data_IF_913437334861
#
_entry.id   IF_913437334861
#
_cell.length_a   1.000
_cell.length_b   1.000
_cell.length_c   1.000
_cell.angle_alpha   90.00
_cell.angle_beta   90.00
_cell.angle_gamma   90.00
#
_symmetry.space_group_name_H-M   'P 1'
#
loop_
_entity.id
_entity.type
_entity.pdbx_description
1 polymer ?
#
# COMPACT_ATOMS: atom_id res chain seq x y z
N UNK A 1 -9.17 14.39 -1.04
CA UNK A 1 -9.93 13.35 -0.95
C UNK A 1 -8.98 12.41 -2.56
N UNK A 2 -9.11 11.12 -2.62
CA UNK A 2 -8.56 10.53 -3.82
C UNK A 2 -10.13 9.44 -4.00
N UNK A 3 -11.04 9.45 -4.80
CA UNK A 3 -12.64 8.58 -4.86
C UNK A 3 -12.34 8.55 -6.39
N UNK A 4 -12.56 7.67 -6.83
CA UNK A 4 -13.01 6.97 -8.00
C UNK A 4 -13.81 5.85 -8.43
N UNK A 5 -14.19 5.18 -9.36
CA UNK A 5 -15.53 4.11 -9.51
C UNK A 5 -14.42 3.19 -9.06
N UNK A 6 -14.94 1.94 -8.08
CA UNK A 6 -13.84 1.21 -7.86
C UNK A 6 -13.47 0.14 -8.66
N UNK A 7 -12.84 -1.13 -7.90
CA UNK A 7 -12.52 -1.84 -9.13
C UNK A 7 -13.92 -3.13 -9.29
N UNK A 8 -13.54 -4.06 -10.11
CA UNK A 8 -14.21 -5.20 -10.62
C UNK A 8 -14.21 -6.14 -10.51
N UNK A 9 -14.17 -6.61 -9.19
CA UNK A 9 -13.73 -8.41 -8.67
C UNK A 9 -12.24 -8.56 -8.38
N UNK A 10 -11.93 -6.92 -8.02
CA UNK A 10 -10.56 -6.51 -7.53
C UNK A 10 -9.55 -5.86 -8.38
N UNK A 11 -9.85 -5.76 -9.36
CA UNK A 11 -9.26 -5.42 -11.07
C UNK A 11 -9.83 -4.09 -11.24
N UNK A 12 -8.74 -2.85 -11.65
CA UNK A 12 -8.93 -1.37 -11.80
C UNK A 12 -9.18 -1.98 -13.46
N UNK A 13 -10.61 -2.37 -13.78
CA UNK A 13 -11.18 -2.01 -15.18
C UNK A 13 -11.56 -1.03 -15.46
N UNK A 14 -12.72 -0.11 -14.58
CA UNK A 14 -13.17 0.87 -14.97
C UNK A 14 -12.74 2.59 -15.26
N UNK A 15 -11.94 2.86 -13.55
CA UNK A 15 -11.02 3.94 -13.39
C UNK A 15 -9.69 3.57 -12.87
N UNK A 16 -8.52 3.83 -13.23
CA UNK A 16 -7.58 3.57 -13.33
C UNK A 16 -6.54 5.21 -12.76
N UNK A 17 -6.05 4.76 -11.83
CA UNK A 17 -5.01 5.89 -11.53
C UNK A 17 -3.41 5.17 -11.62
N UNK A 18 -2.01 5.70 -12.64
CA UNK A 18 -1.17 4.84 -12.47
C UNK A 18 -0.19 6.05 -12.11
N UNK A 19 0.94 5.76 -11.66
CA UNK A 19 2.24 6.58 -12.13
C UNK A 19 3.09 5.54 -12.61
N UNK A 20 4.18 6.84 -13.32
CA UNK A 20 4.98 6.27 -14.50
C UNK A 20 6.35 7.11 -13.97
N UNK A 21 7.59 6.34 -14.59
CA UNK A 21 8.47 6.93 -14.32
C UNK A 21 9.51 6.53 -13.29
N UNK A 22 9.09 5.84 -12.38
CA UNK A 22 10.21 5.13 -11.21
C UNK A 22 11.20 4.32 -11.76
N UNK A 23 12.44 4.16 -10.84
CA UNK A 23 13.60 3.46 -11.33
C UNK A 23 12.90 1.63 -11.67
N UNK A 24 14.02 1.00 -12.46
CA UNK A 24 13.40 -0.06 -12.84
C UNK A 24 13.87 -1.45 -11.85
N UNK A 25 12.52 -2.12 -11.58
CA UNK A 25 12.05 -2.98 -11.07
C UNK A 25 11.25 -2.11 -9.49
N UNK A 26 10.93 -1.15 -9.65
CA UNK A 26 9.60 -0.52 -8.95
C UNK A 26 8.61 -1.00 -8.66
N UNK A 27 8.09 -1.77 -8.50
CA UNK A 27 6.51 -2.52 -8.14
C UNK A 27 5.47 -1.26 -7.92
N UNK A 28 5.18 -0.12 -9.04
CA UNK A 28 3.84 0.57 -8.41
C UNK A 28 2.32 -0.02 -8.63
N UNK A 29 1.63 0.01 -8.29
CA UNK A 29 0.04 -0.71 -8.18
C UNK A 29 -0.42 0.47 -9.30
N UNK A 30 -1.45 -0.01 -9.78
CA UNK A 30 -2.54 0.27 -10.55
C UNK A 30 -3.45 0.47 -9.30
N UNK A 31 -3.68 1.75 -9.12
CA UNK A 31 -5.30 2.05 -7.97
C UNK A 31 -6.69 2.56 -8.88
N UNK A 32 -7.55 2.17 -8.29
CA UNK A 32 -8.45 2.72 -8.45
C UNK A 32 -9.58 2.51 -7.22
N UNK A 33 -10.79 3.18 -7.03
CA UNK A 33 -11.77 3.29 -6.22
C UNK A 33 -11.27 4.80 -4.89
N UNK A 34 -11.42 4.29 -3.54
CA UNK A 34 -10.72 5.00 -2.24
C UNK A 34 -9.26 5.22 -1.63
N UNK A 35 -8.50 5.92 -2.33
CA UNK A 35 -7.63 5.75 -1.76
C UNK A 35 -7.37 7.67 -0.79
N UNK A 36 -7.89 7.80 -0.31
CA UNK A 36 -8.07 9.06 0.27
C UNK A 36 -6.82 8.60 1.53
N UNK A 37 -6.23 9.94 2.21
CA UNK A 37 -5.19 9.69 3.09
C UNK A 37 -3.83 8.64 2.69
N UNK A 38 -4.01 7.95 2.13
CA UNK A 38 -3.10 6.93 1.15
C UNK A 38 -1.84 8.09 0.64
N UNK A 39 -0.32 7.30 0.29
CA UNK A 39 0.74 7.71 -0.26
C UNK A 39 1.39 6.70 -0.88
N UNK A 40 2.26 7.28 -1.83
CA UNK A 40 3.18 6.54 -2.30
C UNK A 40 4.53 7.18 -2.40
N UNK A 41 5.68 6.39 -2.28
CA UNK A 41 6.99 6.97 -2.33
C UNK A 41 7.71 6.17 -3.13
N UNK A 42 8.47 6.91 -4.17
CA UNK A 42 9.02 6.28 -5.76
C UNK A 42 10.37 6.73 -5.61
N UNK A 43 11.30 5.78 -5.83
CA UNK A 43 12.50 6.21 -6.06
C UNK A 43 12.65 6.37 -7.67
N UNK A 44 13.25 7.52 -7.79
CA UNK A 44 13.50 8.18 -9.16
C UNK A 44 15.05 8.24 -9.51
N UNK A 45 15.40 8.01 -8.89
CA UNK A 45 17.14 8.94 -8.89
C UNK A 45 18.06 7.47 -9.70
N UNK A 46 17.53 6.74 -10.29
CA UNK A 46 17.91 6.24 -11.74
C UNK A 46 16.93 5.77 -12.57
N UNK A 47 16.22 6.97 -13.32
CA UNK A 47 15.28 6.75 -13.75
C UNK A 47 15.12 8.24 -14.55
N UNK A 48 15.63 8.58 -16.24
CA UNK A 48 15.33 9.77 -16.72
C UNK A 48 13.89 10.49 -16.93
N UNK A 49 12.70 9.65 -16.79
CA UNK A 49 11.82 10.32 -16.69
C UNK A 49 11.01 9.88 -18.44
N UNK A 50 9.96 10.23 -18.55
CA UNK A 50 9.19 11.16 -17.81
C UNK A 50 8.61 11.03 -16.37
N UNK A 51 8.63 11.53 -15.57
CA UNK A 51 7.45 11.12 -14.86
C UNK A 51 5.96 11.56 -14.89
N UNK A 52 5.36 10.46 -14.79
CA UNK A 52 3.48 11.01 -15.36
C UNK A 52 2.83 10.11 -14.43
N UNK A 53 1.87 11.07 -13.50
CA UNK A 53 0.63 10.76 -12.86
C UNK A 53 -0.59 10.89 -14.19
N UNK A 54 -1.54 9.52 -14.42
CA UNK A 54 -2.17 8.89 -15.40
C UNK A 54 -3.57 9.15 -14.87
N UNK A 55 -4.43 9.85 -14.99
CA UNK A 55 -5.98 8.93 -14.62
C UNK A 55 -6.76 8.90 -15.73
N UNK A 56 -7.15 7.79 -15.64
CA UNK A 56 -8.05 7.00 -16.65
C UNK A 56 -9.50 7.15 -16.34
N UNK A 57 -10.72 7.51 -16.95
CA UNK A 57 -12.20 7.75 -16.37
C UNK A 57 -12.97 6.63 -17.20
N UNK A 58 -13.62 5.85 -16.66
CA UNK A 58 -14.86 5.16 -17.17
C UNK A 58 -16.22 5.52 -17.43
N UNK A 59 -16.98 5.86 -18.23
CA UNK A 59 -17.89 6.47 -18.86
C UNK A 59 -19.27 6.18 -17.87
N UNK A 60 -18.84 5.57 -16.87
CA UNK A 60 -20.02 5.10 -15.58
C UNK A 60 -20.12 6.94 -15.16
N UNK A 61 -21.73 6.67 -14.53
CA UNK A 61 -21.85 7.98 -14.07
C UNK A 61 -21.73 7.97 -12.42
N UNK A 62 -20.51 8.28 -11.87
CA UNK A 62 -19.93 8.56 -10.73
C UNK A 62 -19.10 9.60 -10.50
N UNK A 63 -19.24 10.21 -9.14
CA UNK A 63 -18.69 11.52 -8.88
C UNK A 63 -17.34 11.59 -8.48
N UNK A 64 -16.22 11.57 -9.33
CA UNK A 64 -15.11 11.68 -9.31
C UNK A 64 -14.15 12.61 -8.63
N UNK A 65 -13.30 12.42 -7.83
CA UNK A 65 -12.93 13.40 -7.01
C UNK A 65 -11.38 12.99 -6.49
N UNK A 66 -10.27 14.13 -6.56
CA UNK A 66 -8.98 13.42 -6.27
C UNK A 66 -8.26 14.66 -5.93
N UNK A 67 -7.49 14.93 -4.85
CA UNK A 67 -6.66 16.22 -4.81
C UNK A 67 -5.00 15.09 -4.54
N UNK A 68 -4.13 15.43 -5.41
CA UNK A 68 -3.00 14.84 -4.93
C UNK A 68 -2.17 15.91 -4.96
N UNK A 69 -0.92 15.99 -4.11
CA UNK A 69 0.27 16.39 -3.27
C UNK A 69 1.36 15.36 -4.11
N UNK A 70 2.29 16.07 -4.55
CA UNK A 70 3.43 15.75 -5.00
C UNK A 70 4.11 16.68 -4.17
N UNK A 71 6.02 16.03 -4.29
CA UNK A 71 6.87 16.22 -2.84
C UNK A 71 8.14 15.73 -3.74
N UNK A 72 9.31 16.35 -4.08
CA UNK A 72 10.48 15.67 -4.34
C UNK A 72 11.10 15.55 -3.39
N UNK A 73 11.99 14.36 -2.77
CA UNK A 73 12.57 14.38 -1.59
C UNK A 73 14.18 14.18 -2.12
N UNK A 74 15.15 15.01 -1.77
CA UNK A 74 16.43 14.91 -1.97
C UNK A 74 17.02 13.51 -0.80
N UNK A 75 18.00 13.14 -1.76
CA UNK A 75 18.85 12.31 -1.06
C UNK A 75 19.26 11.98 0.50
N UNK A 76 19.62 13.54 0.66
CA UNK A 76 20.10 14.19 2.00
C UNK A 76 19.07 14.14 3.01
N UNK A 77 17.66 14.34 2.62
CA UNK A 77 16.60 14.47 3.39
C UNK A 77 16.21 13.23 4.65
N UNK A 78 16.28 13.69 5.81
CA UNK A 78 15.95 13.10 7.06
C UNK A 78 14.51 12.37 6.56
N UNK A 79 13.55 12.30 5.82
CA UNK A 79 12.22 11.93 5.62
C UNK A 79 12.76 10.77 4.34
N UNK A 80 13.88 10.70 3.81
CA UNK A 80 14.32 9.56 2.64
C UNK A 80 13.56 8.25 3.44
N UNK A 81 13.07 7.52 1.78
CA UNK A 81 12.42 6.14 2.91
C UNK A 81 13.77 5.06 2.31
N UNK A 82 13.60 4.09 2.92
CA UNK A 82 14.26 3.09 2.53
C UNK A 82 14.02 2.41 1.06
N UNK A 83 15.00 1.67 0.37
CA UNK A 83 14.62 1.40 -0.89
C UNK A 83 13.49 0.47 -1.20
N UNK A 84 12.38 0.65 -2.33
CA UNK A 84 11.25 0.15 -2.27
C UNK A 84 10.13 -0.29 -1.12
N UNK A 85 9.99 0.68 -0.49
CA UNK A 85 9.14 1.09 0.50
C UNK A 85 8.43 2.24 -0.32
N UNK A 86 7.17 1.41 -0.45
CA UNK A 86 6.02 2.15 -1.48
C UNK A 86 5.16 2.90 -0.04
N UNK A 87 5.13 2.80 0.89
CA UNK A 87 3.91 3.16 1.93
C UNK A 87 5.38 3.54 3.34
N UNK A 88 5.74 4.64 3.78
CA UNK A 88 6.33 5.12 4.63
C UNK A 88 5.69 5.28 5.99
N UNK A 89 5.89 5.11 6.93
CA UNK A 89 5.60 5.56 8.28
C UNK A 89 7.00 5.88 9.46
N UNK A 90 6.95 7.28 10.28
CA UNK A 90 7.95 7.26 10.90
C UNK A 90 7.39 7.58 12.41
N UNK A 91 6.36 7.99 12.41
CA UNK A 91 5.20 8.37 13.52
C UNK A 91 5.82 6.98 14.36
N UNK A 92 5.69 7.56 15.90
CA UNK A 92 6.49 6.10 16.83
C UNK A 92 4.47 5.29 16.74
N UNK A 93 3.24 6.47 16.65
CA UNK A 93 1.87 5.87 16.36
C UNK A 93 1.56 6.02 15.35
N UNK A 94 0.24 5.14 14.74
CA UNK A 94 -0.56 5.62 12.75
C UNK A 94 -1.40 4.08 13.43
N UNK A 95 -2.04 4.60 11.83
CA UNK A 95 -2.91 3.62 11.29
C UNK A 95 -2.71 3.52 9.91
N UNK A 96 -2.81 2.32 9.14
CA UNK A 96 -2.38 1.84 7.63
C UNK A 96 -3.57 0.94 7.04
N UNK A 97 -3.18 0.77 5.95
CA UNK A 97 -4.73 -0.27 5.24
C UNK A 97 -3.98 -0.49 3.95
N UNK A 98 -4.49 -1.57 3.51
CA UNK A 98 -4.20 -2.07 1.95
C UNK A 98 -5.23 -0.58 0.91
N UNK A 99 -4.84 -0.36 -0.40
CA UNK A 99 -4.93 0.74 -1.26
C UNK A 99 -6.80 -0.05 -1.24
N UNK A 100 -7.69 0.91 -1.52
CA UNK A 100 -8.92 1.06 -1.74
C UNK A 100 -9.58 0.48 -0.61
N UNK A 101 -9.31 0.21 0.89
CA UNK A 101 -9.76 -0.19 1.86
C UNK A 101 -11.38 0.78 2.10
N UNK A 102 -11.99 -0.14 2.55
CA UNK A 102 -13.30 0.66 2.90
C UNK A 102 -14.12 1.17 1.37
N UNK A 103 -13.43 0.69 -0.10
CA UNK A 103 -14.22 1.57 -1.54
C UNK A 103 -15.17 0.84 -1.43
N UNK A 104 -16.08 1.35 -2.13
CA UNK A 104 -17.18 0.96 -2.95
C UNK A 104 -17.24 0.47 -4.29
N UNK A 105 -16.75 -0.85 -4.93
CA UNK A 105 -17.11 -1.86 -3.90
C UNK A 105 -15.89 -2.43 -3.12
N UNK A 106 -16.01 -2.27 -2.12
CA UNK A 106 -15.07 -3.12 -0.49
C UNK A 106 -14.15 -4.29 -1.08
N UNK A 107 -13.53 -3.94 -2.14
CA UNK A 107 -12.15 -4.97 -2.60
C UNK A 107 -11.10 -4.71 -2.55
N UNK A 108 -9.99 -5.27 -2.45
CA UNK A 108 -8.87 -5.16 -2.46
C UNK A 108 -8.61 -5.28 -3.78
N UNK A 109 -7.50 -4.39 -4.22
CA UNK A 109 -6.98 -4.24 -5.72
C UNK A 109 -6.11 -5.66 -5.89
N UNK A 110 -6.70 -6.25 -7.50
CA UNK A 110 -5.25 -7.78 -7.74
C UNK A 110 -4.32 -6.98 -7.69
N UNK A 111 -3.11 -8.03 -8.20
CA UNK A 111 -2.07 -7.81 -8.57
C UNK A 111 -0.83 -6.87 -8.26
N UNK A 112 -1.33 -6.86 -6.79
CA UNK A 112 -0.55 -5.85 -5.60
C UNK A 112 0.86 -6.52 -5.39
N UNK A 113 1.87 -5.82 -5.30
CA UNK A 113 3.44 -6.32 -4.83
C UNK A 113 4.03 -5.19 -4.30
N UNK A 114 3.70 -5.05 -3.03
CA UNK A 114 4.83 -3.59 -2.60
C UNK A 114 4.83 -3.71 -0.96
N UNK A 115 5.77 -2.27 -0.38
CA UNK A 115 6.10 -3.18 0.96
C UNK A 115 6.03 -1.53 1.53
N UNK A 116 4.85 -2.11 2.92
CA UNK A 116 5.03 -0.90 3.80
C UNK A 116 6.23 -0.77 4.59
N UNK A 117 6.57 0.64 5.18
CA UNK A 117 7.78 0.57 6.01
C UNK A 117 7.47 1.30 7.09
N UNK A 118 8.19 1.29 8.41
CA UNK A 118 8.36 1.85 9.32
C UNK A 118 9.66 2.43 9.83
N UNK A 119 9.78 3.74 9.75
CA UNK A 119 10.94 3.90 10.56
C UNK A 119 11.70 4.15 11.60
N UNK A 120 12.92 3.92 11.62
CA UNK A 120 13.33 4.07 12.57
C UNK A 120 13.00 5.21 13.82
N UNK A 121 12.82 4.99 14.96
CA UNK A 121 12.89 5.91 16.07
C UNK A 121 13.85 5.93 17.18
N UNK A 122 14.76 6.61 17.80
CA UNK A 122 15.69 6.49 19.02
C UNK A 122 15.06 5.95 20.35
N UNK A 123 15.24 4.68 21.13
CA UNK A 123 14.54 4.21 21.94
C UNK A 123 13.14 3.43 21.84
N UNK A 124 12.90 3.15 20.72
CA UNK A 124 12.02 2.31 20.08
C UNK A 124 12.62 0.86 19.14
N UNK A 125 12.55 -0.19 19.83
CA UNK A 125 12.55 -1.33 19.79
C UNK A 125 12.05 -2.61 19.00
N UNK A 126 10.65 -2.33 18.88
CA UNK A 126 9.55 -2.97 18.85
C UNK A 126 8.19 -2.81 18.09
N UNK A 127 7.53 -2.85 17.13
CA UNK A 127 6.30 -2.80 16.94
C UNK A 127 5.00 -3.65 17.52
N UNK A 128 4.01 -3.09 17.39
CA UNK A 128 2.52 -3.52 17.72
C UNK A 128 2.19 -3.14 16.90
N UNK A 129 1.08 -4.35 16.14
CA UNK A 129 0.43 -4.26 15.09
C UNK A 129 -0.79 -4.55 15.48
N UNK A 130 -2.27 -3.70 15.55
CA UNK A 130 -3.37 -4.03 15.90
C UNK A 130 -4.30 -3.78 14.24
N UNK A 131 -5.27 -5.32 14.03
CA UNK A 131 -5.65 -4.72 12.88
C UNK A 131 -7.48 -4.89 13.48
N UNK A 132 -7.71 -3.44 13.24
CA UNK A 132 -9.14 -3.36 12.76
C UNK A 132 -9.73 -4.06 11.99
N UNK A 133 -9.74 -4.47 10.90
CA UNK A 133 -10.01 -5.07 9.62
C UNK A 133 -8.95 -6.18 9.25
N UNK A 134 -9.69 -7.18 8.92
CA UNK A 134 -8.27 -8.21 8.14
C UNK A 134 -9.30 -8.68 7.20
N UNK A 135 -9.17 -9.27 5.69
CA UNK A 135 -9.96 -9.96 5.39
C UNK A 135 -9.27 -9.94 3.93
N UNK A 136 -8.37 -10.84 3.93
CA UNK A 136 -7.38 -11.71 2.95
C UNK A 136 -7.89 -12.71 2.17
N UNK A 137 -8.40 -13.27 2.31
CA UNK A 137 -8.94 -14.55 2.34
C UNK A 137 -7.81 -15.71 2.64
N UNK A 138 -8.21 -17.17 1.81
CA UNK A 138 -7.24 -17.94 2.62
C UNK A 138 -6.04 -17.56 1.88
N UNK A 139 -4.78 -17.08 1.97
CA UNK A 139 -3.56 -16.54 1.62
C UNK A 139 -2.48 -18.14 1.78
N UNK A 140 -2.72 -18.49 -0.27
CA UNK A 140 -1.66 -19.86 0.02
C UNK A 140 0.24 -19.16 0.14
N UNK A 141 0.24 -18.00 0.65
CA UNK A 141 2.02 -17.14 0.60
C UNK A 141 2.42 -17.92 1.66
N UNK A 142 3.45 -18.51 0.79
CA UNK A 142 4.85 -18.75 1.89
C UNK A 142 5.88 -17.68 2.96
N UNK A 143 5.14 -17.36 3.53
CA UNK A 143 5.56 -16.55 4.67
C UNK A 143 6.95 -16.84 5.78
N UNK A 144 7.61 -18.18 5.44
CA UNK A 144 8.04 -18.58 6.03
C UNK A 144 7.56 -18.80 7.48
N UNK A 145 8.38 -18.07 8.57
CA UNK A 145 7.89 -18.33 9.53
C UNK A 145 7.75 -16.54 10.42
N UNK A 146 7.97 -15.37 9.55
CA UNK A 146 7.48 -14.11 10.19
C UNK A 146 6.46 -13.45 9.26
N UNK A 147 5.43 -13.99 9.99
CA UNK A 147 3.94 -13.50 9.28
C UNK A 147 2.98 -13.35 10.54
N UNK A 148 2.06 -12.35 10.32
CA UNK A 148 0.85 -12.54 11.70
C UNK A 148 -0.40 -13.29 10.61
N UNK A 149 -0.75 -13.76 11.11
CA UNK A 149 -1.96 -15.04 11.00
C UNK A 149 -3.66 -15.08 11.96
N UNK A 150 -4.39 -14.68 11.65
CA UNK A 150 -5.67 -15.08 12.00
C UNK A 150 -6.33 -15.68 11.63
N UNK A 151 -7.64 -16.60 11.87
CA UNK A 151 -8.19 -17.63 11.11
C UNK A 151 -7.96 -18.38 9.77
N UNK A 152 -6.84 -18.02 9.47
CA UNK A 152 -6.09 -19.31 8.08
C UNK A 152 -5.23 -17.91 7.45
N UNK A 153 -5.80 -16.57 7.80
CA UNK A 153 -4.96 -15.65 6.86
C UNK A 153 -3.62 -14.82 7.32
N UNK A 154 -2.24 -14.79 6.42
CA UNK A 154 -0.96 -14.61 6.68
C UNK A 154 -0.38 -13.76 6.12
N UNK A 155 -0.22 -12.24 6.35
CA UNK A 155 0.27 -11.37 6.08
C UNK A 155 1.33 -11.74 6.51
N UNK A 156 2.69 -11.57 5.58
CA UNK A 156 4.30 -11.52 5.32
C UNK A 156 4.67 -10.38 6.34
N UNK A 157 5.50 -10.41 7.24
CA UNK A 157 6.03 -9.61 8.04
C UNK A 157 7.32 -9.71 8.08
N UNK A 158 8.42 -8.70 8.09
CA UNK A 158 9.71 -8.89 8.30
C UNK A 158 10.05 -7.88 9.22
N UNK A 159 10.36 -8.86 10.39
CA UNK A 159 10.44 -7.93 11.94
C UNK A 159 12.36 -8.14 11.77
N UNK A 160 13.27 -8.80 11.11
CA UNK A 160 14.77 -8.46 10.79
C UNK A 160 14.99 -7.55 10.06
N UNK A 161 15.33 -6.81 10.32
CA UNK A 161 15.99 -5.03 9.53
C UNK A 161 14.74 -4.32 9.67
N UNK A 162 15.41 -2.86 9.25
CA UNK A 162 14.04 -1.96 8.92
C UNK A 162 12.56 -2.63 9.19
N UNK A 163 11.76 -2.20 9.84
CA UNK A 163 10.64 -3.07 9.72
C UNK A 163 9.77 -2.40 8.69
N UNK A 164 9.04 -4.25 8.14
CA UNK A 164 8.71 -3.98 7.11
C UNK A 164 7.46 -4.99 6.87
N UNK A 165 6.46 -4.45 5.85
CA UNK A 165 4.96 -5.73 5.91
C UNK A 165 4.83 -5.58 4.37
N UNK A 166 4.81 -6.92 4.01
CA UNK A 166 4.97 -6.79 1.90
C UNK A 166 3.23 -7.58 2.26
N UNK A 167 3.03 -6.56 1.19
CA UNK A 167 1.47 -7.24 0.77
C UNK A 167 1.69 -7.65 -0.42
N UNK A 168 1.24 -8.89 -1.08
CA UNK A 168 0.82 -9.00 -2.11
C UNK A 168 -1.03 -9.74 -1.79
N UNK A 169 -0.95 -9.80 -3.52
CA UNK A 169 -2.58 -10.23 -4.12
C UNK A 169 -2.00 -10.88 -4.74
N UNK A 170 -3.03 -11.93 -5.13
CA UNK A 170 -3.33 -12.47 -6.69
C UNK A 170 -3.78 -12.35 -7.64
N UNK A 171 -4.11 -12.41 -8.53
CA UNK A 171 -4.87 -12.17 -9.66
C UNK A 171 -5.70 -12.86 -10.31
N UNK A 172 -6.68 -13.81 -9.47
CA UNK A 172 -7.37 -15.17 -9.70
C UNK A 172 -8.81 -14.27 -10.17
N UNK A 173 -8.62 -13.21 -9.42
CA UNK A 173 -10.83 -12.23 -9.32
C UNK A 173 -11.92 -13.64 -8.74
N UNK A 174 -11.15 -14.58 -8.13
CA UNK A 174 -12.36 -15.70 -7.44
C UNK A 174 -12.80 -15.30 -6.05
N UNK A 175 -11.89 -13.87 -5.72
CA UNK A 175 -12.54 -13.37 -3.87
C UNK A 175 -12.33 -12.20 -4.15
N UNK A 176 -13.59 -11.47 -3.50
CA UNK A 176 -13.79 -9.84 -3.48
C UNK A 176 -14.02 -9.56 -1.77
N UNK A 177 -12.41 -9.90 -1.46
CA UNK A 177 -11.93 -9.55 0.30
C UNK A 177 -12.13 -7.89 0.56
N UNK A 178 -12.21 -7.79 1.44
CA UNK A 178 -12.17 -6.31 2.24
C UNK A 178 -10.57 -5.63 2.36
N UNK A 179 -9.66 -6.50 1.92
CA UNK A 179 -8.30 -6.23 2.84
C UNK A 179 -8.10 -5.59 3.82
N UNK A 180 -7.63 -5.00 4.26
CA UNK A 180 -7.09 -4.71 5.52
C UNK A 180 -6.79 -3.56 6.44
N UNK A 181 -7.35 -3.08 7.48
CA UNK A 181 -6.81 -1.79 8.48
C UNK A 181 -6.21 -2.04 9.50
N UNK A 182 -5.37 -1.37 10.01
CA UNK A 182 -4.40 -1.73 11.57
C UNK A 182 -3.98 -0.56 12.32
N UNK A 183 -4.31 -0.47 13.43
CA UNK A 183 -3.14 0.54 14.01
C UNK A 183 -1.38 -0.37 14.33
N UNK A 184 -0.87 0.71 14.58
CA UNK A 184 0.46 0.40 14.76
C UNK A 184 0.98 1.64 16.02
N UNK A 185 1.56 0.73 16.71
CA UNK A 185 2.67 1.72 17.90
C UNK A 185 3.91 1.09 18.00
N UNK A 186 4.82 2.03 18.06
CA UNK A 186 6.70 1.35 18.20
C UNK A 186 6.45 0.98 19.72
N UNK A 187 6.89 0.09 20.12
CA UNK A 187 7.67 0.00 21.47
C UNK A 187 8.59 0.22 21.86
N UNK A 188 9.18 1.13 23.26
CA UNK A 188 10.39 1.22 23.86
C UNK A 188 10.98 -0.37 23.90
N UNK A 189 12.70 0.22 23.99
CA UNK A 189 13.07 -0.18 24.51
C UNK A 189 13.37 -0.09 26.00
#
# INVERSE_FOLDING_TARGET
DFDMVGPLRGDCTNDTFVVLGANQGSNIPTLCGINTGQHMYLDIDNSDGPFKLVSTMSAFNYMRRWKIKVTFIDEKHPCKTPFRCLQYFTEPTGAFSSFNFGGSPSQMLNGQMYSICFGYVPGYCDIGINYNRYDLGNINGDCGNDYTANAGDKLCVNATGPISLTVFTDDNNEREEEGFSAAYMMMAC
#
